data_IF_508479167861
#
_entry.id   IF_508479167861
#
_cell.length_a   1.000
_cell.length_b   1.000
_cell.length_c   1.000
_cell.angle_alpha   90.00
_cell.angle_beta   90.00
_cell.angle_gamma   90.00
#
_symmetry.space_group_name_H-M   'P 1'
#
loop_
_entity.id
_entity.type
_entity.pdbx_description
1 polymer ?
#
# COMPACT_ATOMS: atom_id res chain seq x y z
N UNK A 1 41.73 -18.95 41.87
CA UNK A 1 41.38 -18.08 41.30
C UNK A 1 41.12 -17.84 40.16
N UNK A 2 39.95 -18.49 39.49
CA UNK A 2 39.63 -18.35 38.29
C UNK A 2 38.41 -18.55 37.82
N UNK A 3 37.37 -18.57 38.29
CA UNK A 3 35.77 -19.38 38.26
C UNK A 3 35.32 -18.01 36.65
N UNK A 4 35.73 -18.56 35.87
CA UNK A 4 34.50 -18.39 34.92
C UNK A 4 33.50 -17.02 34.91
N UNK A 5 33.79 -16.73 33.08
CA UNK A 5 32.22 -15.34 32.83
C UNK A 5 32.11 -16.49 31.97
N UNK A 6 30.90 -17.44 32.44
CA UNK A 6 29.73 -17.90 32.37
C UNK A 6 28.18 -17.64 32.21
N UNK A 7 28.36 -16.58 32.86
CA UNK A 7 26.69 -16.18 33.26
C UNK A 7 26.69 -14.80 32.32
N UNK A 8 26.72 -14.66 30.80
CA UNK A 8 26.88 -13.53 30.07
C UNK A 8 26.36 -13.94 28.92
N UNK A 9 25.81 -14.83 28.66
CA UNK A 9 25.56 -15.74 27.32
C UNK A 9 23.74 -16.39 27.63
N UNK A 10 22.96 -15.73 28.40
CA UNK A 10 21.58 -16.12 28.56
C UNK A 10 20.59 -14.81 28.33
N UNK A 11 21.04 -13.66 28.29
CA UNK A 11 20.15 -12.45 27.96
C UNK A 11 20.11 -11.81 27.05
N UNK A 12 20.58 -12.69 25.41
CA UNK A 12 20.43 -11.93 24.30
C UNK A 12 19.19 -12.50 23.86
N UNK A 13 18.29 -13.75 24.23
CA UNK A 13 16.79 -14.47 23.78
C UNK A 13 15.83 -13.47 23.89
N UNK A 14 15.58 -12.44 24.80
CA UNK A 14 14.51 -11.81 24.91
C UNK A 14 14.09 -10.55 23.92
N UNK A 15 15.14 -10.43 22.94
CA UNK A 15 14.36 -9.63 21.63
C UNK A 15 13.34 -10.40 20.87
N UNK A 16 12.35 -9.92 21.63
CA UNK A 16 10.53 -10.14 20.89
C UNK A 16 10.41 -10.01 19.59
N UNK A 17 11.01 -11.36 19.03
CA UNK A 17 11.10 -11.21 17.51
C UNK A 17 9.86 -11.30 16.97
N UNK A 18 9.16 -10.46 16.61
CA UNK A 18 7.60 -10.30 16.22
C UNK A 18 7.76 -11.18 15.01
N UNK A 19 6.71 -12.32 14.64
CA UNK A 19 6.87 -13.51 13.41
C UNK A 19 6.43 -13.20 12.51
N UNK A 20 6.71 -12.64 11.35
CA UNK A 20 6.17 -12.40 9.73
C UNK A 20 5.08 -13.84 9.71
N UNK A 21 3.62 -12.58 9.70
CA UNK A 21 2.82 -13.35 8.95
C UNK A 21 3.50 -14.88 8.04
N UNK A 22 2.74 -15.44 7.98
CA UNK A 22 2.60 -16.32 6.89
C UNK A 22 2.01 -15.61 5.82
N UNK A 23 2.85 -15.39 4.56
CA UNK A 23 2.20 -14.72 3.41
C UNK A 23 0.47 -15.57 2.61
N UNK A 24 0.95 -16.74 2.53
CA UNK A 24 -0.60 -17.26 2.22
C UNK A 24 -1.89 -17.27 2.82
N UNK A 25 -1.43 -17.44 4.12
CA UNK A 25 -2.44 -17.12 5.24
C UNK A 25 -3.15 -15.83 4.95
N UNK A 26 -2.04 -14.43 4.39
CA UNK A 26 -2.38 -12.99 5.29
C UNK A 26 -3.29 -13.23 2.99
N UNK A 27 -2.88 -13.43 2.22
CA UNK A 27 -3.50 -13.49 1.39
C UNK A 27 -5.26 -13.99 1.35
N UNK A 28 -5.44 -14.91 2.23
CA UNK A 28 -6.27 -15.58 1.72
C UNK A 28 -7.44 -14.48 2.75
N UNK A 29 -6.84 -14.75 4.02
CA UNK A 29 -7.27 -13.36 4.94
C UNK A 29 -7.78 -12.04 3.83
N UNK A 30 -7.17 -11.20 3.74
CA UNK A 30 -6.97 -9.69 3.35
C UNK A 30 -8.08 -10.23 2.29
N UNK A 31 -8.58 -11.14 1.32
CA UNK A 31 -9.00 -11.80 0.34
C UNK A 31 -10.66 -11.47 0.48
N UNK A 32 -10.47 -12.40 2.15
CA UNK A 32 -11.58 -12.14 2.38
C UNK A 32 -11.84 -10.99 3.25
N UNK A 33 -11.49 -10.08 3.54
CA UNK A 33 -11.92 -9.05 3.86
C UNK A 33 -12.18 -7.82 3.23
N UNK A 34 -11.59 -7.66 2.02
CA UNK A 34 -11.99 -6.93 0.75
C UNK A 34 -13.13 -8.01 0.27
N UNK A 35 -13.51 -8.75 -0.09
CA UNK A 35 -14.89 -9.42 -0.53
C UNK A 35 -15.69 -8.93 0.63
N UNK A 36 -15.47 -9.41 1.34
CA UNK A 36 -16.69 -8.51 2.87
C UNK A 36 -16.59 -6.61 2.66
N UNK A 37 -15.33 -6.52 3.05
CA UNK A 37 -16.16 -4.71 2.73
C UNK A 37 -16.03 -4.28 1.65
N UNK A 38 -15.45 -4.65 0.41
CA UNK A 38 -15.14 -3.89 -0.94
C UNK A 38 -15.90 -4.16 -1.88
N UNK A 39 -16.44 -5.49 -2.02
CA UNK A 39 -17.03 -5.66 -3.26
C UNK A 39 -18.76 -5.30 -3.14
N UNK A 40 -18.86 -5.12 -4.52
CA UNK A 40 -20.40 -4.71 -4.45
C UNK A 40 -20.64 -3.00 -4.88
N UNK A 41 -19.27 -2.81 -4.57
CA UNK A 41 -19.04 -0.97 -4.22
C UNK A 41 -19.39 -0.59 -2.75
N UNK A 42 -19.46 -1.57 -2.09
CA UNK A 42 -19.62 -0.99 -0.57
C UNK A 42 -19.09 -0.04 0.23
N UNK A 43 -17.66 -0.44 -0.01
CA UNK A 43 -17.02 1.04 0.65
C UNK A 43 -16.06 1.24 -0.35
N UNK A 44 -16.92 2.21 -1.21
CA UNK A 44 -15.75 3.49 -2.12
C UNK A 44 -14.91 4.43 -1.50
N UNK A 45 -13.63 4.29 -2.38
CA UNK A 45 -12.39 5.03 -2.25
C UNK A 45 -11.30 4.53 -1.23
N UNK A 46 -10.74 5.62 -0.82
CA UNK A 46 -9.69 5.60 0.56
C UNK A 46 -10.26 5.19 1.91
N UNK A 47 -9.77 4.03 2.23
CA UNK A 47 -10.27 4.03 3.66
C UNK A 47 -9.52 2.72 4.13
N UNK A 48 -9.16 3.09 5.80
CA UNK A 48 -8.29 1.58 6.66
C UNK A 48 -9.32 1.17 7.45
N UNK A 49 -8.68 -0.29 7.93
CA UNK A 49 -9.65 -1.37 8.05
C UNK A 49 -8.84 -2.02 8.96
N UNK A 50 -8.72 -1.71 10.09
CA UNK A 50 -7.86 -2.89 11.06
C UNK A 50 -8.59 -4.03 11.81
N UNK A 51 -8.03 -5.58 11.55
CA UNK A 51 -8.85 -6.92 12.25
C UNK A 51 -7.83 -7.13 13.08
N UNK A 52 -9.24 -7.50 14.33
CA UNK A 52 -8.12 -8.59 15.02
C UNK A 52 -8.28 -9.54 15.13
N UNK A 53 -7.99 -10.94 14.64
CA UNK A 53 -8.07 -12.11 13.67
C UNK A 53 -7.77 -13.16 14.49
N UNK A 54 -8.45 -14.08 14.95
CA UNK A 54 -8.17 -14.97 15.70
C UNK A 54 -6.54 -16.16 15.28
N UNK A 55 -5.59 -16.61 16.19
CA UNK A 55 -4.59 -17.45 14.97
C UNK A 55 -5.29 -18.84 15.01
N UNK A 56 -6.56 -19.36 15.34
CA UNK A 56 -7.19 -20.55 15.21
C UNK A 56 -7.91 -20.62 14.26
N UNK A 57 -7.16 -21.38 13.02
CA UNK A 57 -7.75 -21.24 11.70
C UNK A 57 -9.26 -21.95 11.78
N UNK A 58 -9.46 -22.31 12.71
CA UNK A 58 -11.12 -23.07 12.36
C UNK A 58 -12.16 -21.56 12.95
N UNK A 59 -11.65 -21.10 13.25
CA UNK A 59 -12.24 -20.08 13.83
C UNK A 59 -12.47 -18.35 13.03
N UNK A 60 -11.51 -18.46 11.63
CA UNK A 60 -11.86 -17.43 10.79
C UNK A 60 -13.48 -17.45 9.96
N UNK A 61 -13.87 -18.46 9.79
CA UNK A 61 -15.10 -18.23 9.27
C UNK A 61 -16.35 -17.99 10.04
N UNK A 62 -16.26 -17.96 11.75
CA UNK A 62 -17.23 -17.43 12.87
C UNK A 62 -16.50 -16.01 12.77
N UNK A 63 -15.47 -15.74 12.79
CA UNK A 63 -14.71 -14.30 12.64
C UNK A 63 -15.47 -13.59 11.11
N UNK A 64 -15.67 -14.29 10.65
CA UNK A 64 -16.35 -13.35 9.24
C UNK A 64 -17.39 -13.32 9.02
N UNK A 65 -18.13 -14.29 10.01
CA UNK A 65 -19.31 -14.03 10.08
C UNK A 65 -20.38 -13.21 10.88
N UNK A 66 -19.02 -12.80 12.14
CA UNK A 66 -19.63 -12.17 13.08
C UNK A 66 -19.24 -10.48 13.24
N UNK A 67 -18.20 -10.13 11.83
CA UNK A 67 -17.69 -9.40 11.87
C UNK A 67 -17.84 -8.65 10.14
N UNK A 68 -19.27 -9.22 9.80
CA UNK A 68 -19.44 -8.47 8.26
C UNK A 68 -19.73 -7.15 8.28
N UNK A 69 -19.65 -6.76 6.79
CA UNK A 69 -20.35 -4.98 6.42
C UNK A 69 -22.13 -5.32 6.67
N UNK A 70 -22.34 -4.46 7.73
CA UNK A 70 -23.68 -4.05 8.15
C UNK A 70 -24.15 -2.77 8.05
N UNK A 71 -25.19 -2.31 7.87
CA UNK A 71 -25.49 -1.14 7.77
C UNK A 71 -25.22 0.09 8.33
N UNK A 72 -25.04 -0.44 9.77
CA UNK A 72 -24.05 0.73 10.90
C UNK A 72 -22.85 0.64 10.24
N UNK A 73 -22.25 -0.44 9.97
CA UNK A 73 -20.93 -0.04 8.86
C UNK A 73 -21.15 1.12 8.10
N UNK A 74 -21.99 1.00 7.37
CA UNK A 74 -22.27 2.25 6.31
C UNK A 74 -23.06 3.10 6.55
N UNK A 75 -23.69 3.69 7.51
CA UNK A 75 -24.24 4.74 8.15
C UNK A 75 -23.09 5.63 8.52
N UNK A 76 -22.58 4.62 9.58
CA UNK A 76 -21.24 5.27 10.34
C UNK A 76 -20.32 5.81 9.85
N UNK A 77 -19.59 5.20 8.56
CA UNK A 77 -18.66 5.80 7.34
C UNK A 77 -19.35 6.77 6.52
N UNK A 78 -20.40 6.61 6.00
CA UNK A 78 -21.68 7.51 5.51
C UNK A 78 -21.55 9.26 6.11
N UNK A 79 -21.50 8.65 7.49
CA UNK A 79 -21.45 10.27 8.30
C UNK A 79 -20.11 11.05 8.72
N UNK A 80 -19.03 10.13 8.11
CA UNK A 80 -17.55 10.73 8.49
C UNK A 80 -17.35 10.00 9.42
N UNK A 81 -17.46 8.87 10.35
CA UNK A 81 -17.21 8.62 11.67
C UNK A 81 -16.20 7.30 11.51
N UNK A 82 -15.66 6.96 12.77
CA UNK A 82 -15.04 5.27 12.84
C UNK A 82 -15.82 4.45 13.09
N UNK A 83 -16.00 3.54 12.57
CA UNK A 83 -16.87 2.35 12.80
C UNK A 83 -15.91 1.95 14.18
N UNK A 84 -16.34 1.06 15.33
CA UNK A 84 -15.71 0.80 16.21
C UNK A 84 -16.63 -1.15 16.68
N UNK A 85 -15.92 -2.09 15.83
CA UNK A 85 -17.01 -3.21 16.28
C UNK A 85 -15.99 -3.91 17.79
N UNK A 86 -16.27 -5.04 17.46
CA UNK A 86 -15.51 -6.15 18.45
C UNK A 86 -14.17 -6.24 18.24
N UNK A 87 -14.19 -7.01 17.14
CA UNK A 87 -12.70 -6.61 16.59
C UNK A 87 -12.50 -6.41 14.94
N UNK A 88 -13.19 -5.42 14.87
CA UNK A 88 -13.04 -4.52 13.49
C UNK A 88 -13.04 -3.02 13.68
N UNK A 89 -11.98 -2.36 13.30
CA UNK A 89 -12.25 -0.93 13.29
C UNK A 89 -11.91 -0.74 11.91
N UNK A 90 -12.66 0.68 11.57
CA UNK A 90 -13.08 0.71 9.99
C UNK A 90 -12.89 2.26 9.70
N UNK A 91 -12.26 3.19 8.92
CA UNK A 91 -12.37 4.63 8.84
C UNK A 91 -12.36 5.12 7.41
N UNK A 92 -12.82 6.10 6.94
CA UNK A 92 -12.53 6.91 5.96
C UNK A 92 -11.59 8.21 6.47
N UNK A 93 -10.60 8.87 5.62
CA UNK A 93 -10.29 9.86 5.37
C UNK A 93 -11.44 10.98 6.21
N UNK A 94 -10.91 11.49 6.89
CA UNK A 94 -11.81 12.83 7.83
C UNK A 94 -11.72 13.66 6.18
N UNK A 95 -12.92 14.45 5.82
CA UNK A 95 -12.99 15.68 5.10
C UNK A 95 -13.95 16.42 5.93
N UNK A 96 -13.27 17.92 5.08
CA UNK A 96 -14.39 19.15 5.46
C UNK A 96 -15.58 18.83 5.14
N UNK A 97 -16.27 17.81 3.97
CA UNK A 97 -17.60 18.05 4.32
C UNK A 97 -18.47 17.44 5.02
N UNK A 98 -17.74 16.14 5.54
CA UNK A 98 -18.42 15.70 6.85
C UNK A 98 -18.41 16.61 8.43
N UNK A 99 -17.15 17.62 8.30
CA UNK A 99 -17.34 18.37 9.58
C UNK A 99 -18.21 19.47 9.46
N UNK A 100 -18.65 19.38 8.43
CA UNK A 100 -19.92 21.26 8.10
C UNK A 100 -21.08 21.23 8.02
N UNK A 101 -21.82 19.73 8.64
CA UNK A 101 -22.99 19.86 8.45
C UNK A 101 -23.72 21.28 9.40
N UNK A 102 -22.90 21.81 10.29
CA UNK A 102 -22.81 22.70 11.04
C UNK A 102 -22.02 24.62 10.09
N UNK A 103 -20.92 24.38 9.53
CA UNK A 103 -20.73 25.20 8.88
C UNK A 103 -21.07 26.03 7.44
N UNK A 104 -21.79 26.81 7.31
CA UNK A 104 -22.44 27.62 6.66
C UNK A 104 -21.32 28.40 6.05
N UNK A 105 -21.40 28.43 4.62
CA UNK A 105 -20.66 29.41 3.96
C UNK A 105 -19.25 29.46 3.90
N UNK A 106 -18.41 28.72 3.29
CA UNK A 106 -17.09 29.05 2.49
C UNK A 106 -16.89 28.29 1.61
N UNK A 107 -17.42 28.31 0.01
CA UNK A 107 -16.67 28.15 -1.27
C UNK A 107 -14.92 28.31 -0.98
N UNK A 108 -14.58 27.52 -0.70
CA UNK A 108 -12.88 26.85 -1.21
C UNK A 108 -12.62 25.87 -1.36
N UNK A 109 -12.54 25.31 -2.44
CA UNK A 109 -11.88 23.74 -3.10
C UNK A 109 -11.65 22.64 -1.83
N UNK A 110 -11.82 21.60 -1.90
CA UNK A 110 -11.12 20.42 -1.46
C UNK A 110 -9.73 20.64 -0.78
N UNK A 111 -9.94 21.29 0.70
CA UNK A 111 -8.60 21.23 1.12
C UNK A 111 -8.15 19.43 1.52
N UNK A 112 -6.87 19.16 1.63
CA UNK A 112 -6.78 17.81 2.01
C UNK A 112 -7.18 16.97 3.07
N UNK A 113 -7.79 15.92 3.31
CA UNK A 113 -7.96 15.23 4.25
C UNK A 113 -8.12 16.10 5.63
N UNK A 114 -8.73 15.92 7.04
CA UNK A 114 -8.30 16.37 7.78
C UNK A 114 -7.42 15.86 8.61
N UNK A 115 -8.17 14.68 8.69
CA UNK A 115 -7.38 13.60 8.94
C UNK A 115 -7.43 12.26 7.89
N UNK A 116 -5.67 11.50 8.10
CA UNK A 116 -6.01 10.20 7.26
C UNK A 116 -6.47 8.68 7.89
N UNK A 117 -7.13 7.72 6.92
CA UNK A 117 -8.09 7.02 7.62
C UNK A 117 -6.66 6.09 8.70
N UNK A 118 -5.64 6.08 8.25
CA UNK A 118 -4.50 5.15 9.18
C UNK A 118 -4.91 5.51 10.33
N UNK A 119 -4.84 6.59 10.57
CA UNK A 119 -4.49 7.60 12.34
C UNK A 119 -5.93 7.17 12.58
N UNK A 120 -7.00 7.46 12.04
CA UNK A 120 -8.67 7.72 13.02
C UNK A 120 -8.70 6.08 13.09
N UNK A 121 -7.83 5.00 12.31
CA UNK A 121 -7.68 3.41 12.83
C UNK A 121 -7.17 3.14 14.20
N UNK A 122 -5.71 3.68 13.97
CA UNK A 122 -5.06 3.34 15.40
C UNK A 122 -5.32 4.18 16.39
N UNK A 123 -6.11 5.44 16.18
CA UNK A 123 -6.47 6.31 17.61
C UNK A 123 -7.40 5.50 18.45
N UNK A 124 -8.63 4.78 17.33
CA UNK A 124 -9.82 3.31 17.82
C UNK A 124 -9.34 2.35 18.16
N UNK A 125 -8.49 2.08 18.15
CA UNK A 125 -7.72 0.60 18.39
C UNK A 125 -7.99 -0.12 19.90
N UNK A 126 -8.05 0.77 20.27
CA UNK A 126 -8.03 0.56 22.04
C UNK A 126 -9.29 -0.73 22.31
N UNK A 127 -10.54 -1.20 21.50
CA UNK A 127 -11.38 -2.34 22.43
C UNK A 127 -10.40 -3.45 21.52
N UNK A 128 -10.02 -3.37 20.62
CA UNK A 128 -9.22 -4.79 19.67
C UNK A 128 -7.64 -4.98 20.87
N UNK A 129 -7.03 -3.68 21.20
CA UNK A 129 -5.74 -3.96 22.27
C UNK A 129 -6.00 -4.50 23.63
N UNK A 130 -7.57 -5.03 24.22
CA UNK A 130 -7.93 -5.63 25.16
C UNK A 130 -7.70 -6.93 25.03
N UNK A 131 -7.87 -7.44 23.79
CA UNK A 131 -8.48 -8.59 22.76
C UNK A 131 -7.06 -9.11 22.04
N UNK A 132 -5.74 -8.48 22.03
CA UNK A 132 -4.85 -8.99 21.18
C UNK A 132 -4.19 -10.37 21.98
N UNK A 133 -4.93 -10.82 22.58
CA UNK A 133 -4.00 -12.36 23.06
C UNK A 133 -4.62 -13.03 22.28
N UNK A 134 -3.62 -13.85 21.92
CA UNK A 134 -3.81 -15.15 20.98
C UNK A 134 -4.53 -14.97 19.56
N UNK A 135 -4.40 -13.33 19.14
CA UNK A 135 -4.87 -13.01 17.69
C UNK A 135 -3.59 -12.25 17.16
N UNK A 136 -4.05 -12.53 15.77
CA UNK A 136 -2.96 -11.78 14.71
C UNK A 136 -3.88 -10.27 14.52
N UNK A 137 -3.05 -8.89 14.50
CA UNK A 137 -3.82 -7.99 13.66
C UNK A 137 -3.10 -7.66 12.37
N UNK A 138 -4.66 -7.69 11.70
CA UNK A 138 -4.16 -7.19 10.42
C UNK A 138 -4.46 -5.83 10.24
N UNK A 139 -3.96 -4.81 10.01
CA UNK A 139 -4.43 -3.52 9.16
C UNK A 139 -4.34 -3.24 7.52
N UNK A 140 -5.54 -3.16 7.00
CA UNK A 140 -5.40 -2.52 5.90
C UNK A 140 -5.55 -1.35 5.53
N UNK A 141 -4.78 -0.65 4.98
CA UNK A 141 -5.04 0.59 4.16
C UNK A 141 -5.28 0.74 2.92
N UNK A 142 -6.20 1.44 1.83
CA UNK A 142 -6.54 1.14 0.66
C UNK A 142 -4.94 1.70 -0.07
N UNK A 143 -4.06 2.53 0.51
CA UNK A 143 -2.69 2.95 -0.10
C UNK A 143 -2.00 3.16 0.78
N UNK A 144 -0.58 2.84 0.24
CA UNK A 144 0.66 2.98 0.79
C UNK A 144 0.87 4.27 2.05
N UNK A 145 1.25 4.26 3.12
CA UNK A 145 1.48 5.18 3.80
C UNK A 145 1.86 6.67 2.91
N UNK A 146 1.93 7.78 3.22
CA UNK A 146 2.19 8.78 2.63
C UNK A 146 3.32 9.27 3.52
N UNK A 147 4.12 10.71 3.03
CA UNK A 147 5.20 11.39 3.67
C UNK A 147 4.44 12.07 4.79
N UNK A 148 3.23 12.57 4.72
CA UNK A 148 2.62 13.17 6.17
C UNK A 148 2.54 11.99 7.27
N UNK A 149 1.74 10.99 6.68
CA UNK A 149 1.55 9.58 8.03
C UNK A 149 2.66 9.30 8.47
N UNK A 150 3.97 9.19 7.78
CA UNK A 150 5.31 9.00 8.29
C UNK A 150 6.52 9.87 9.06
N UNK A 151 6.46 11.17 8.07
CA UNK A 151 7.00 12.54 9.06
C UNK A 151 6.89 13.42 9.59
N UNK A 152 5.28 13.86 9.08
CA UNK A 152 4.29 14.84 9.59
C UNK A 152 4.08 15.09 11.15
N UNK A 153 4.00 15.39 12.35
CA UNK A 153 4.09 15.31 14.02
C UNK A 153 2.60 15.27 13.60
N UNK A 154 1.85 15.96 13.06
CA UNK A 154 -0.05 16.07 13.25
C UNK A 154 -0.44 14.70 12.81
N UNK A 155 0.06 13.96 11.70
CA UNK A 155 -0.46 13.52 11.31
C UNK A 155 0.34 12.01 11.36
N UNK A 156 1.16 12.15 12.07
CA UNK A 156 2.15 11.10 12.16
C UNK A 156 1.80 9.50 12.80
N UNK A 157 1.53 8.65 12.16
CA UNK A 157 1.30 7.19 12.65
C UNK A 157 2.57 6.59 13.08
N UNK A 158 3.43 6.61 13.39
CA UNK A 158 4.65 5.91 13.51
C UNK A 158 5.04 5.80 14.81
N UNK A 159 4.91 6.78 15.76
CA UNK A 159 4.67 6.60 17.00
C UNK A 159 3.49 5.62 17.70
N UNK A 160 1.63 6.14 16.89
CA UNK A 160 1.00 5.09 17.31
C UNK A 160 0.96 3.90 16.97
N UNK A 161 2.02 3.34 16.20
CA UNK A 161 2.30 1.89 15.76
C UNK A 161 2.81 1.37 16.56
N UNK A 162 3.61 2.16 17.05
CA UNK A 162 4.67 1.45 18.01
C UNK A 162 4.35 1.17 19.68
N UNK A 163 3.20 2.04 20.08
CA UNK A 163 2.79 2.21 21.09
C UNK A 163 1.56 1.20 21.36
N UNK A 164 0.51 1.42 19.81
CA UNK A 164 -0.76 0.69 20.04
C UNK A 164 -0.50 -0.90 19.42
N UNK A 165 0.62 -0.97 18.66
CA UNK A 165 0.23 -2.23 18.06
C UNK A 165 1.51 -3.27 18.36
N UNK A 166 2.60 -2.94 18.03
CA UNK A 166 4.26 -3.52 18.32
C UNK A 166 4.35 -4.07 19.86
N UNK A 167 3.35 -3.33 20.93
CA UNK A 167 3.54 -3.65 22.14
C UNK A 167 2.92 -4.29 22.23
N UNK A 168 1.26 -4.67 21.94
CA UNK A 168 0.15 -5.85 22.22
C UNK A 168 -0.32 -6.55 21.36
N UNK A 169 0.70 -6.84 19.97
CA UNK A 169 0.41 -8.21 19.41
C UNK A 169 1.93 -9.04 19.32
N UNK A 170 1.90 -9.88 19.04
CA UNK A 170 3.02 -11.13 19.13
C UNK A 170 3.21 -11.29 17.10
N UNK A 171 2.07 -11.18 16.49
CA UNK A 171 1.92 -11.55 15.15
C UNK A 171 1.04 -10.08 14.45
N UNK A 172 1.41 -9.53 13.41
CA UNK A 172 0.84 -8.15 12.89
C UNK A 172 1.59 -8.55 11.33
N UNK A 173 0.28 -7.41 10.89
CA UNK A 173 0.74 -7.43 9.25
C UNK A 173 0.28 -6.14 8.79
N UNK A 174 0.96 -5.22 8.36
CA UNK A 174 0.46 -4.05 7.57
C UNK A 174 0.46 -4.17 6.00
N UNK A 175 -1.10 -4.14 5.43
CA UNK A 175 -0.94 -4.39 3.92
C UNK A 175 -1.48 -3.36 3.54
N UNK A 176 -1.23 -2.94 2.40
CA UNK A 176 -1.76 -1.86 1.43
C UNK A 176 -2.15 -2.36 -0.05
N UNK A 177 -2.63 -1.97 -0.61
CA UNK A 177 -3.60 -2.03 -2.56
C UNK A 177 -2.81 -1.47 -3.18
N UNK A 178 -2.74 -0.14 -2.82
CA UNK A 178 -2.31 0.95 -4.14
C UNK A 178 -1.12 2.00 -3.37
N UNK A 179 -0.15 2.23 -4.70
CA UNK A 179 0.50 3.62 -4.02
C UNK A 179 0.19 4.61 -4.09
N UNK A 180 0.72 5.42 -3.11
CA UNK A 180 0.22 6.46 -2.60
C UNK A 180 0.86 7.80 -3.75
N UNK A 181 0.50 7.60 -5.08
CA UNK A 181 1.54 8.20 -5.87
C UNK A 181 1.02 9.86 -6.50
N UNK A 182 -0.33 10.15 -5.29
CA UNK A 182 -0.37 11.31 -6.23
C UNK A 182 -0.73 12.54 -4.46
N UNK A 183 0.22 13.35 -4.36
CA UNK A 183 -0.38 13.99 -3.61
C UNK A 183 -1.36 14.86 -3.95
N UNK A 184 -2.29 15.27 -2.78
CA UNK A 184 -3.50 16.27 -3.29
C UNK A 184 -2.96 18.17 -3.49
N UNK A 185 -2.65 17.74 -4.51
CA UNK A 185 -2.22 19.42 -5.26
C UNK A 185 -0.76 19.36 -5.16
N UNK A 186 0.19 20.04 -6.17
CA UNK A 186 1.39 20.78 -5.81
C UNK A 186 0.50 22.49 -5.94
N UNK A 187 1.15 23.21 -5.17
CA UNK A 187 0.88 24.99 -4.94
C UNK A 187 1.00 25.67 -6.39
N UNK A 188 0.90 24.39 -7.70
CA UNK A 188 1.43 25.21 -9.14
C UNK A 188 0.29 24.76 -10.10
N UNK A 189 -0.39 23.77 -9.71
CA UNK A 189 -1.34 23.13 -10.32
C UNK A 189 -1.11 21.82 -11.18
N UNK A 190 0.19 21.40 -10.77
CA UNK A 190 0.88 20.16 -11.48
C UNK A 190 0.49 19.04 -10.73
N UNK A 191 0.05 17.87 -10.72
CA UNK A 191 -0.43 16.80 -10.46
C UNK A 191 1.00 16.14 -10.07
N UNK A 192 2.08 16.75 -9.46
CA UNK A 192 3.62 15.97 -9.03
C UNK A 192 3.45 14.78 -8.10
N UNK A 193 3.59 13.59 -9.64
CA UNK A 193 3.61 12.04 -9.21
C UNK A 193 4.80 11.99 -8.10
N UNK A 194 4.39 11.22 -6.89
CA UNK A 194 5.63 11.36 -5.88
C UNK A 194 6.56 10.21 -6.61
N UNK A 195 7.43 10.73 -6.22
CA UNK A 195 8.68 9.42 -6.58
C UNK A 195 8.75 8.50 -5.96
N UNK A 196 9.16 7.21 -6.53
CA UNK A 196 9.42 6.04 -6.02
C UNK A 196 10.44 6.08 -4.68
N UNK A 197 11.12 7.43 -4.93
CA UNK A 197 12.39 7.53 -3.39
C UNK A 197 11.75 8.32 -2.56
N UNK A 198 10.74 8.99 -2.67
CA UNK A 198 9.44 9.34 -1.83
C UNK A 198 8.99 8.26 -0.92
N UNK A 199 8.66 7.46 -2.38
CA UNK A 199 7.56 6.13 -1.71
C UNK A 199 8.46 4.89 -0.42
N UNK A 200 9.56 5.28 -1.16
CA UNK A 200 10.61 4.22 -0.44
C UNK A 200 11.16 4.81 1.17
N UNK A 201 11.47 6.05 1.17
CA UNK A 201 11.44 6.75 2.63
C UNK A 201 10.56 6.52 3.29
N UNK A 202 9.12 6.92 2.86
CA UNK A 202 7.69 6.67 3.53
C UNK A 202 8.09 5.30 4.14
N UNK A 203 7.50 3.92 3.30
CA UNK A 203 7.92 2.89 3.69
C UNK A 203 9.24 2.33 4.57
N UNK A 204 10.17 2.79 4.67
CA UNK A 204 11.21 2.69 5.57
C UNK A 204 11.18 3.66 6.85
N UNK A 205 10.55 4.84 6.53
CA UNK A 205 10.14 5.24 8.02
C UNK A 205 8.70 4.63 8.74
N UNK A 206 7.68 3.99 7.60
CA UNK A 206 7.06 3.04 8.36
C UNK A 206 7.39 1.78 8.95
N UNK A 207 8.41 1.54 8.63
CA UNK A 207 9.18 0.01 8.77
C UNK A 207 9.80 0.59 10.35
N UNK A 208 10.65 1.65 10.36
CA UNK A 208 11.06 2.20 11.25
C UNK A 208 10.62 2.43 12.47
N UNK A 209 9.20 2.34 12.52
CA UNK A 209 8.27 2.72 13.60
C UNK A 209 8.44 1.65 14.52
N UNK A 210 8.90 0.29 14.21
CA UNK A 210 9.02 -1.28 14.97
C UNK A 210 8.10 -2.28 14.20
N UNK A 211 7.27 -2.45 13.23
CA UNK A 211 6.70 -2.63 12.11
C UNK A 211 7.57 -3.96 11.96
N UNK A 212 8.88 -3.07 11.09
CA UNK A 212 9.69 -3.82 10.39
C UNK A 212 9.05 -4.16 8.62
N UNK A 213 9.96 -4.36 8.00
CA UNK A 213 9.76 -4.26 6.34
C UNK A 213 8.85 -5.70 6.60
N UNK A 214 9.53 -6.82 6.76
CA UNK A 214 8.75 -8.00 7.11
C UNK A 214 7.44 -8.23 7.25
N UNK A 215 6.88 -7.52 8.51
CA UNK A 215 5.60 -7.38 8.47
C UNK A 215 4.72 -6.62 7.79
N UNK A 216 5.52 -5.84 6.06
CA UNK A 216 4.62 -4.95 5.62
C UNK A 216 4.49 -5.65 3.85
N UNK A 217 3.25 -5.92 3.73
CA UNK A 217 3.22 -6.55 2.49
C UNK A 217 1.91 -5.34 1.45
N UNK A 218 2.45 -5.28 0.15
CA UNK A 218 1.38 -5.32 -0.87
C UNK A 218 0.17 -6.23 -1.43
N UNK A 219 -1.11 -6.47 -1.14
CA UNK A 219 -1.91 -7.11 -1.43
C UNK A 219 -2.78 -6.48 -2.68
N UNK A 220 -2.64 -7.20 -4.01
CA UNK A 220 -3.35 -6.27 -5.00
C UNK A 220 -3.22 -7.89 -6.06
N UNK A 221 -4.27 -7.49 -7.11
CA UNK A 221 -4.16 -8.23 -7.98
C UNK A 221 -3.65 -7.31 -9.34
N UNK A 222 -3.06 -8.17 -9.98
CA UNK A 222 -1.82 -7.76 -11.26
C UNK A 222 -2.55 -8.03 -12.39
N UNK A 223 -2.46 -6.69 -13.70
CA UNK A 223 -3.28 -7.62 -14.73
C UNK A 223 -2.80 -8.89 -14.89
N UNK A 224 -4.52 -9.57 -15.01
CA UNK A 224 -3.90 -11.24 -16.01
C UNK A 224 -3.42 -12.41 -14.69
N UNK A 225 -2.97 -11.41 -13.64
CA UNK A 225 -2.57 -12.87 -12.65
C UNK A 225 -3.55 -12.79 -11.87
N UNK A 226 -3.40 -13.77 -10.09
CA UNK A 226 -4.43 -13.88 -9.34
C UNK A 226 -4.13 -12.87 -8.62
N UNK A 227 -5.05 -12.78 -7.24
CA UNK A 227 -5.16 -11.92 -6.32
C UNK A 227 -4.19 -12.45 -5.18
N UNK A 228 -3.15 -11.61 -5.15
CA UNK A 228 -1.68 -12.13 -3.68
C UNK A 228 -1.13 -11.15 -2.95
N UNK A 229 -1.06 -11.50 -1.84
CA UNK A 229 0.19 -10.33 -1.60
C UNK A 229 1.68 -10.74 -1.35
N UNK A 230 2.39 -9.52 -1.45
CA UNK A 230 3.77 -9.43 -1.99
C UNK A 230 4.37 -9.08 -0.32
N UNK A 231 5.26 -9.42 -0.15
CA UNK A 231 6.34 -8.92 0.80
C UNK A 231 6.75 -7.65 0.72
N UNK A 232 7.20 -6.42 1.13
CA UNK A 232 7.90 -5.26 1.29
C UNK A 232 9.27 -5.37 1.58
N UNK A 233 9.57 -6.64 2.22
CA UNK A 233 11.37 -6.81 2.59
C UNK A 233 12.21 -7.74 1.72
N UNK A 234 12.99 -7.03 0.68
CA UNK A 234 13.58 -8.03 -0.40
C UNK A 234 14.76 -7.48 0.29
N UNK A 235 15.99 -8.83 1.19
CA UNK A 235 17.06 -8.52 1.33
C UNK A 235 18.02 -7.21 2.44
N UNK A 236 16.27 -7.27 2.67
CA UNK A 236 16.47 -6.40 3.89
C UNK A 236 16.47 -5.03 3.49
N UNK A 237 15.69 -5.00 2.62
CA UNK A 237 15.20 -3.27 1.90
C UNK A 237 13.76 -3.86 1.33
N UNK A 238 12.91 -2.44 1.11
CA UNK A 238 11.78 -2.05 -0.01
C UNK A 238 12.09 -2.52 -0.96
N UNK A 239 11.70 -3.63 -1.27
CA UNK A 239 11.03 -3.73 -2.43
C UNK A 239 10.42 -3.18 -3.75
N UNK A 240 11.06 -3.11 -4.77
CA UNK A 240 10.06 -2.49 -6.00
C UNK A 240 8.63 -2.66 -5.99
N UNK A 241 8.49 -3.72 -6.03
CA UNK A 241 7.21 -3.89 -5.97
C UNK A 241 6.19 -3.22 -5.07
N UNK A 242 6.48 -2.45 -4.07
CA UNK A 242 5.69 -1.95 -2.99
C UNK A 242 6.13 -0.08 -2.89
N UNK A 243 6.72 0.10 -4.27
CA UNK A 243 7.36 1.73 -4.06
C UNK A 243 6.93 2.02 -5.50
N UNK A 244 7.24 1.20 -6.55
CA UNK A 244 6.68 1.31 -7.93
C UNK A 244 5.95 0.60 -8.21
N UNK A 245 4.57 0.95 -9.38
CA UNK A 245 3.43 0.63 -9.64
C UNK A 245 4.04 -0.16 -11.33
N UNK A 246 5.31 0.06 -11.58
CA UNK A 246 5.70 -0.67 -13.08
C UNK A 246 6.26 -1.80 -12.18
N UNK A 247 7.32 -2.11 -11.60
CA UNK A 247 7.63 -2.96 -10.83
C UNK A 247 6.80 -4.30 -11.17
N UNK A 248 7.18 -5.40 -11.67
CA UNK A 248 6.51 -6.49 -11.62
C UNK A 248 6.96 -7.71 -10.08
N UNK A 249 5.93 -8.05 -10.15
CA UNK A 249 6.10 -9.10 -8.67
C UNK A 249 7.29 -10.12 -9.04
N UNK A 250 8.15 -10.18 -8.23
CA UNK A 250 9.39 -11.35 -8.69
C UNK A 250 8.38 -12.97 -8.10
N UNK A 251 8.13 -13.62 -9.18
CA UNK A 251 7.50 -14.93 -8.97
C UNK A 251 8.31 -15.87 -8.42
N UNK A 252 8.04 -15.85 -7.19
CA UNK A 252 9.61 -17.28 -6.18
C UNK A 252 9.42 -17.95 -7.09
N UNK A 253 10.68 -17.97 -7.85
CA UNK A 253 11.67 -19.33 -8.06
C UNK A 253 12.14 -19.78 -6.93
N UNK A 254 11.76 -21.27 -6.25
CA UNK A 254 12.36 -21.51 -5.18
C UNK A 254 13.83 -21.92 -5.87
N UNK A 255 14.42 -21.61 -4.67
CA UNK A 255 15.67 -21.89 -4.33
C UNK A 255 16.48 -22.99 -5.39
N UNK A 256 17.13 -22.62 -6.21
CA UNK A 256 18.11 -23.43 -7.22
C UNK A 256 19.50 -22.33 -7.68
N UNK A 257 20.62 -22.58 -6.92
CA UNK A 257 21.65 -22.02 -7.28
C UNK A 257 22.21 -22.61 -8.51
N UNK A 258 22.57 -21.52 -9.39
CA UNK A 258 23.72 -21.57 -10.14
C UNK A 258 24.42 -20.57 -10.70
N UNK A 259 25.43 -20.21 -10.01
CA UNK A 259 26.92 -19.50 -9.43
C UNK A 259 27.01 -19.60 -11.10
N UNK A 260 26.96 -18.48 -12.10
CA UNK A 260 27.65 -18.25 -12.85
C UNK A 260 29.04 -17.55 -13.00
N UNK A 261 30.39 -18.38 -12.38
CA UNK A 261 31.88 -17.86 -12.74
C UNK A 261 31.58 -17.18 -13.78
N UNK A 262 31.97 -15.93 -14.20
CA UNK A 262 31.93 -15.30 -15.22
C UNK A 262 33.98 -16.02 -15.46
N UNK A 263 33.75 -16.73 -15.94
CA UNK A 263 35.85 -16.96 -16.28
C UNK A 263 35.67 -16.41 -17.62
N UNK A 264 36.85 -15.48 -17.28
CA UNK A 264 37.73 -14.75 -18.17
C UNK A 264 38.80 -15.48 -18.85
N UNK A 265 38.90 -16.21 -20.01
CA UNK A 265 40.02 -16.31 -21.05
C UNK A 265 39.30 -16.69 -22.61
N UNK A 266 39.94 -16.17 -23.50
CA UNK A 266 40.82 -16.46 -24.14
C UNK A 266 41.65 -16.32 -26.00
N UNK A 267 42.69 -15.42 -26.04
CA UNK A 267 42.84 -15.46 -27.47
C UNK A 267 42.23 -14.69 -28.59
N UNK A 268 42.77 -13.54 -29.28
CA UNK A 268 44.03 -13.28 -30.23
C UNK A 268 44.51 -14.29 -30.91
N UNK A 269 44.48 -14.11 -32.16
CA UNK A 269 44.84 -13.05 -33.30
C UNK A 269 44.59 -13.34 -34.77
N UNK A 270 44.04 -12.74 -35.89
CA UNK A 270 44.55 -12.37 -36.98
C UNK A 270 43.56 -12.19 -38.00
N UNK A 271 43.45 -10.72 -38.77
CA UNK A 271 43.79 -10.21 -39.59
C UNK A 271 43.54 -10.63 -41.21
N UNK A 272 43.54 -10.09 -42.31
CA UNK A 272 42.82 -9.97 -43.48
C UNK A 272 41.21 -9.82 -43.30
N UNK A 273 40.81 -9.09 -44.66
CA UNK A 273 41.11 -8.28 -45.81
C UNK A 273 39.73 -6.82 -45.88
N UNK A 274 40.13 -6.05 -46.63
CA UNK A 274 39.40 -5.00 -47.41
C UNK A 274 39.17 -5.59 -48.58
N UNK A 275 37.40 -4.80 -48.82
CA UNK A 275 37.35 -4.68 -50.11
C UNK A 275 35.66 -4.08 -50.12
N UNK A 276 34.86 -3.32 -50.01
CA UNK A 276 34.39 -2.29 -51.02
C UNK A 276 33.46 -2.77 -51.91
N UNK A 277 32.08 -2.34 -52.06
CA UNK A 277 31.19 -2.58 -53.21
C UNK A 277 29.28 -1.88 -52.06
N UNK A 278 28.84 -1.02 -52.25
CA UNK A 278 28.12 -0.49 -53.26
C UNK A 278 26.69 -0.84 -52.71
N UNK A 279 25.67 0.49 -52.99
CA UNK A 279 24.71 0.75 -53.07
C UNK A 279 23.25 -0.29 -53.58
N UNK A 280 22.16 -0.47 -52.79
CA UNK A 280 20.86 -0.21 -53.57
C UNK A 280 20.14 0.36 -52.46
N UNK A 281 19.66 1.85 -52.76
CA UNK A 281 18.25 2.66 -52.66
C UNK A 281 17.11 1.80 -53.21
N UNK A 282 16.11 1.27 -52.69
CA UNK A 282 14.11 1.45 -52.97
C UNK A 282 13.78 2.20 -52.13
N UNK A 283 13.54 3.57 -52.38
CA UNK A 283 11.73 4.15 -52.18
C UNK A 283 10.91 2.94 -52.49
N UNK A 284 9.70 3.37 -51.56
CA UNK A 284 8.25 2.99 -52.23
C UNK A 284 7.75 4.21 -51.35
N UNK A 285 7.44 5.50 -51.65
CA UNK A 285 6.16 5.97 -51.52
C UNK A 285 4.92 5.53 -52.09
N UNK A 286 3.69 5.99 -51.11
CA UNK A 286 2.55 6.54 -51.67
C UNK A 286 1.69 6.37 -50.78
N UNK A 287 1.05 7.51 -49.42
CA UNK A 287 -0.10 8.73 -50.12
C UNK A 287 -1.06 7.62 -50.31
N UNK A 288 -2.49 8.22 -49.40
CA UNK A 288 -3.41 8.95 -49.38
C UNK A 288 -3.90 9.52 -48.63
N UNK A 289 -4.47 11.04 -49.72
CA UNK A 289 -4.75 12.18 -48.55
C UNK A 289 -5.77 12.71 -48.31
N UNK A 290 -6.61 13.24 -47.32
CA UNK A 290 -8.15 14.37 -47.52
C UNK A 290 -9.27 13.71 -47.63
N UNK A 291 -9.77 14.25 -46.81
CA UNK A 291 -11.16 15.24 -47.28
C UNK A 291 -11.50 15.88 -45.99
N UNK A 292 -11.58 17.23 -46.02
CA UNK A 292 -11.88 18.39 -45.12
C UNK A 292 -13.55 18.13 -45.10
N UNK A 293 -13.87 18.61 -44.40
CA UNK A 293 -15.47 19.92 -44.48
C UNK A 293 -16.14 20.83 -43.48
N UNK A 294 -15.79 21.63 -43.13
CA UNK A 294 -16.44 22.77 -42.28
C UNK A 294 -17.84 22.96 -42.30
N UNK A 295 -18.88 23.33 -41.51
CA UNK A 295 -19.74 24.24 -41.68
C UNK A 295 -19.74 25.12 -40.46
N UNK A 296 -19.46 26.15 -39.48
CA UNK A 296 -20.49 27.55 -40.08
C UNK A 296 -21.38 28.09 -39.11
N UNK A 297 -21.39 28.29 -38.30
CA UNK A 297 -21.84 30.12 -37.89
C UNK A 297 -23.70 29.64 -37.57
N UNK A 298 -24.17 29.92 -36.39
CA UNK A 298 -25.11 30.69 -36.41
C UNK A 298 -25.33 31.58 -35.18
N UNK A 299 -25.07 32.74 -34.74
CA UNK A 299 -25.39 33.46 -33.40
C UNK A 299 -26.96 33.91 -33.32
N UNK A 300 -27.72 33.59 -32.62
CA UNK A 300 -29.00 34.62 -32.02
C UNK A 300 -28.57 35.19 -30.28
N UNK A 301 -29.13 36.32 -30.47
CA UNK A 301 -29.36 36.75 -28.95
C UNK A 301 -31.27 37.08 -28.38
N UNK A 302 -30.98 37.68 -27.35
CA UNK A 302 -31.92 38.21 -26.97
C UNK A 302 -33.07 37.18 -25.79
N UNK A 303 -33.59 37.63 -24.66
CA UNK A 303 -33.85 38.41 -24.21
C UNK A 303 -34.40 38.29 -22.78
N UNK A 304 -34.34 39.54 -21.97
CA UNK A 304 -34.82 39.80 -20.35
C UNK A 304 -36.10 38.86 -20.05
N UNK A 305 -36.47 38.03 -18.78
CA UNK A 305 -37.42 37.68 -18.35
C UNK A 305 -37.20 37.73 -16.87
#
# INVERSE_FOLDING_TARGET
MYLLPRMMLLLLLSAGTSRAVDKNWLTDIVAALLDEYVQQDKIQGQFCLAANIPKNPSALGQFLQNNRYTEDVEETLKGGDVYVGNAVVVAKPETWEYRTRWATLRRREPREPLDHAERRVLENLDPLIEKSKGHVLVIYSYLSACDMCTSDEELRITEMIRDKVVNHWSEYAFVFTKLFTKPGFSKEGQSVTRSVATLRQSLDDLANSGLHLENIFRCYKPPNLVFRCYSCSSEGQAADVCVDEDAQPQQGRSSGGSSRYRDSNNRRSSSSERRRGSRSSRERSNNWSQSRKRIRRRSRSRSRG
#
